data_IF_060917918715
#
_entry.id   IF_060917918715
#
_cell.length_a   1.000
_cell.length_b   1.000
_cell.length_c   1.000
_cell.angle_alpha   90.00
_cell.angle_beta   90.00
_cell.angle_gamma   90.00
#
_symmetry.space_group_name_H-M   'P 1'
#
loop_
_entity.id
_entity.type
_entity.pdbx_description
1 polymer ?
#
# COMPACT_ATOMS: atom_id res chain seq x y z
N UNK A 1 -15.12 21.97 1.82
CA UNK A 1 -15.02 20.73 3.06
C UNK A 1 -13.66 20.26 3.18
N UNK A 2 -13.34 20.33 4.21
CA UNK A 2 -11.88 19.85 4.86
C UNK A 2 -11.86 18.49 4.87
N UNK A 3 -10.93 17.92 3.89
CA UNK A 3 -10.84 15.90 3.74
C UNK A 3 -10.15 15.76 4.61
N UNK A 4 -11.27 14.59 5.58
CA UNK A 4 -11.27 13.50 6.62
C UNK A 4 -9.99 12.91 6.47
N UNK A 5 -8.39 13.43 6.36
CA UNK A 5 -7.23 12.82 5.85
C UNK A 5 -7.56 11.55 7.29
N UNK A 6 -8.14 10.71 6.77
CA UNK A 6 -7.93 9.25 8.07
C UNK A 6 -6.68 8.66 8.08
N UNK A 7 -5.48 8.77 8.94
CA UNK A 7 -4.02 8.04 8.62
C UNK A 7 -4.48 6.91 9.47
N UNK A 8 -3.93 5.29 8.73
CA UNK A 8 -3.80 4.11 9.88
C UNK A 8 -2.72 3.84 9.64
N UNK A 9 -1.90 2.87 10.27
CA UNK A 9 -1.29 1.79 10.69
C UNK A 9 -1.18 0.52 10.19
N UNK A 10 -1.29 0.21 9.53
CA UNK A 10 -1.16 -1.48 8.72
C UNK A 10 -0.07 -1.89 9.13
N UNK A 11 -0.11 -2.81 9.59
CA UNK A 11 0.88 -4.06 10.04
C UNK A 11 1.23 -5.24 9.32
N UNK A 12 2.26 -5.66 8.63
CA UNK A 12 1.21 -7.13 8.02
C UNK A 12 2.77 -8.18 7.87
N UNK A 13 2.42 -9.59 8.21
CA UNK A 13 2.75 -10.46 8.40
C UNK A 13 2.94 -10.53 9.92
N UNK A 14 2.01 -10.68 10.64
CA UNK A 14 1.77 -10.02 12.35
C UNK A 14 1.96 -11.84 12.62
N UNK A 15 3.25 -12.35 13.38
CA UNK A 15 3.37 -13.21 13.91
C UNK A 15 3.20 -13.05 15.79
N UNK A 16 2.48 -13.58 16.37
CA UNK A 16 2.16 -13.01 17.78
C UNK A 16 2.70 -11.62 17.82
N UNK A 17 3.60 -11.13 18.91
CA UNK A 17 4.32 -9.58 18.98
C UNK A 17 4.92 -9.18 18.00
N UNK A 18 5.32 -9.77 16.85
CA UNK A 18 6.23 -9.50 15.91
C UNK A 18 5.62 -9.22 14.53
N UNK A 19 5.86 -7.66 13.51
CA UNK A 19 5.57 -8.08 12.42
C UNK A 19 7.16 -8.06 11.81
N UNK A 20 6.92 -8.10 9.84
CA UNK A 20 7.73 -8.01 8.94
C UNK A 20 7.86 -6.55 8.71
N UNK A 21 6.74 -5.62 8.41
CA UNK A 21 6.41 -4.43 7.77
C UNK A 21 5.21 -3.91 8.57
N UNK A 22 5.29 -2.30 8.66
CA UNK A 22 4.61 -1.37 8.87
C UNK A 22 4.07 -0.17 7.92
N UNK A 23 2.93 -0.42 7.47
CA UNK A 23 2.88 0.65 6.32
C UNK A 23 1.91 1.78 6.65
N UNK A 24 1.98 3.17 6.66
CA UNK A 24 0.87 3.95 6.92
C UNK A 24 -0.27 4.47 5.52
N UNK A 25 -1.21 4.10 6.00
CA UNK A 25 -2.20 4.29 4.84
C UNK A 25 -3.44 5.34 5.16
N UNK A 26 -3.09 6.54 4.00
CA UNK A 26 -3.67 7.39 4.08
C UNK A 26 -4.58 7.84 3.08
N UNK A 27 -5.93 7.92 3.31
CA UNK A 27 -7.28 7.71 2.75
C UNK A 27 -7.75 9.25 1.93
N UNK A 28 -7.64 9.60 0.80
CA UNK A 28 -8.03 10.59 -0.34
C UNK A 28 -9.08 9.80 -0.91
N UNK A 29 -10.60 10.51 -0.64
CA UNK A 29 -11.81 9.66 -0.74
C UNK A 29 -11.47 8.45 -2.02
N UNK A 30 -11.71 8.29 -2.98
CA UNK A 30 -11.19 6.46 -3.51
C UNK A 30 -10.32 5.99 -3.72
N UNK A 31 -9.22 6.89 -3.08
CA UNK A 31 -7.64 6.68 -3.34
C UNK A 31 -7.48 6.01 -1.83
N UNK A 32 -6.18 5.08 -1.51
CA UNK A 32 -5.57 4.73 -0.63
C UNK A 32 -4.32 4.42 -0.71
N UNK A 33 -3.12 6.30 -0.20
CA UNK A 33 -2.02 6.19 -0.13
C UNK A 33 -1.16 5.49 0.73
N UNK A 34 -0.28 5.07 0.27
CA UNK A 34 0.58 3.89 1.42
C UNK A 34 2.15 4.60 1.30
N UNK A 35 2.34 4.27 2.32
CA UNK A 35 4.31 4.39 2.77
C UNK A 35 4.29 3.49 3.19
N UNK A 36 5.74 3.45 2.89
CA UNK A 36 6.43 2.00 4.32
C UNK A 36 7.18 2.67 5.20
N UNK A 37 7.06 2.37 6.34
CA UNK A 37 7.41 3.47 7.66
C UNK A 37 8.69 2.95 8.16
N UNK A 38 8.81 1.28 8.06
CA UNK A 38 9.74 0.45 9.01
C UNK A 38 9.78 -1.16 8.06
N UNK A 39 10.93 -2.02 8.26
CA UNK A 39 10.58 -3.24 8.16
C UNK A 39 11.58 -3.73 6.81
N UNK A 40 11.09 -5.07 6.65
CA UNK A 40 11.27 -5.42 5.24
C UNK A 40 10.48 -5.69 4.49
N UNK A 41 9.65 -5.21 3.64
CA UNK A 41 8.92 -5.32 2.47
C UNK A 41 8.76 -7.14 1.61
N UNK A 42 7.76 -7.76 1.53
CA UNK A 42 7.61 -9.10 0.78
C UNK A 42 6.80 -9.00 -0.35
N UNK A 43 6.29 -10.05 -0.91
CA UNK A 43 5.95 -10.28 -2.16
C UNK A 43 4.26 -10.58 -1.16
N UNK A 44 4.34 -11.30 -0.02
CA UNK A 44 3.38 -11.62 0.73
C UNK A 44 3.10 -10.31 1.69
N UNK A 45 3.30 -9.45 2.16
CA UNK A 45 3.20 -8.45 2.78
C UNK A 45 2.16 -7.71 1.72
N UNK A 46 2.78 -7.11 0.75
CA UNK A 46 1.76 -6.57 -0.34
C UNK A 46 0.85 -7.10 -0.79
N UNK A 47 0.83 -8.47 -0.91
CA UNK A 47 -0.55 -9.21 -1.18
C UNK A 47 -1.34 -8.96 0.20
N UNK A 48 -0.97 -8.90 1.24
CA UNK A 48 -1.86 -8.90 2.61
C UNK A 48 -2.24 -7.38 2.76
N UNK A 49 -1.72 -6.30 2.68
CA UNK A 49 -1.75 -4.97 2.35
C UNK A 49 -3.00 -4.54 1.33
N UNK A 50 -2.80 -5.37 -0.06
CA UNK A 50 -3.82 -5.48 -1.50
C UNK A 50 -5.28 -5.49 -0.41
N UNK A 51 -4.83 -7.42 -0.03
CA UNK A 51 -6.22 -8.30 0.32
C UNK A 51 -7.28 -6.78 1.36
N UNK A 52 -6.87 -6.46 2.42
CA UNK A 52 -7.27 -5.60 3.47
C UNK A 52 -7.72 -3.97 2.67
N UNK A 53 -7.06 -3.64 1.92
CA UNK A 53 -7.72 -2.38 0.84
C UNK A 53 -8.61 -2.92 0.19
N UNK A 54 -8.44 -4.11 -0.55
CA UNK A 54 -10.29 -4.38 -1.04
C UNK A 54 -10.97 -5.03 -0.30
N UNK A 55 -10.99 -5.01 1.19
CA UNK A 55 -12.21 -5.39 1.61
C UNK A 55 -12.84 -4.06 2.51
N UNK A 56 -11.77 -2.53 2.31
CA UNK A 56 -12.23 -1.27 2.57
C UNK A 56 -13.27 -0.56 1.27
N UNK A 57 -15.11 -0.21 2.08
CA UNK A 57 -15.92 -0.04 1.15
C UNK A 57 -15.54 1.37 0.69
N UNK A 58 -15.64 1.70 -0.73
CA UNK A 58 -15.41 2.93 -1.39
C UNK A 58 -13.76 3.23 -1.48
N UNK A 59 -12.87 2.38 -1.47
CA UNK A 59 -11.72 2.53 -2.08
C UNK A 59 -11.11 1.91 -3.31
N UNK A 60 -10.91 2.01 -4.50
CA UNK A 60 -10.81 1.22 -5.64
C UNK A 60 -9.18 2.10 -6.10
N UNK A 61 -8.62 2.69 -5.61
CA UNK A 61 -7.21 2.96 -6.02
C UNK A 61 -5.93 2.89 -4.74
N UNK A 62 -4.66 2.68 -5.39
CA UNK A 62 -3.92 2.55 -4.58
C UNK A 62 -2.70 3.19 -5.07
N UNK A 63 -2.22 4.47 -4.44
CA UNK A 63 -1.00 5.05 -4.61
C UNK A 63 -0.23 5.46 -3.61
N UNK A 64 1.12 4.96 -4.57
CA UNK A 64 2.57 5.38 -3.22
C UNK A 64 3.44 6.24 -4.56
N UNK A 65 4.28 6.86 -3.48
CA UNK A 65 5.20 7.63 -3.63
C UNK A 65 6.85 6.32 -4.10
N UNK A 66 7.06 6.50 -4.63
CA UNK A 66 8.78 6.04 -5.63
C UNK A 66 9.42 7.25 -5.38
N UNK A 67 10.73 6.67 -5.36
CA UNK A 67 11.97 7.56 -4.93
C UNK A 67 12.80 6.63 -6.12
N UNK A 68 13.08 7.64 -7.39
CA UNK A 68 13.99 7.24 -8.35
C UNK A 68 15.50 7.85 -8.35
N UNK A 69 16.35 7.51 -8.54
CA UNK A 69 17.40 8.64 -8.81
C UNK A 69 17.37 9.89 -9.72
N UNK A 70 16.27 9.47 -10.87
CA UNK A 70 15.34 10.87 -11.30
C UNK A 70 14.75 11.56 -10.90
N UNK A 71 14.39 11.43 -9.84
CA UNK A 71 13.31 12.23 -8.83
C UNK A 71 12.28 11.30 -8.18
N UNK A 72 11.20 11.94 -7.47
CA UNK A 72 9.84 11.43 -7.07
C UNK A 72 9.05 11.23 -7.76
N UNK A 73 8.40 10.39 -7.97
CA UNK A 73 7.21 9.76 -8.96
C UNK A 73 5.90 9.34 -7.81
N UNK A 74 4.45 9.77 -8.34
CA UNK A 74 3.59 9.24 -7.74
C UNK A 74 2.70 8.32 -8.95
N UNK A 75 2.65 6.93 -8.10
CA UNK A 75 2.32 5.81 -8.87
C UNK A 75 0.94 5.84 -8.20
N UNK A 76 0.13 5.27 -9.10
CA UNK A 76 -1.56 5.10 -9.00
C UNK A 76 -1.61 4.03 -9.18
N UNK A 77 -2.62 2.49 -8.89
CA UNK A 77 -2.98 1.02 -9.39
C UNK A 77 -4.81 1.44 -8.97
N UNK A 78 -4.84 0.60 -10.01
CA UNK A 78 -6.55 0.65 -9.59
C UNK A 78 -6.43 -1.22 -9.16
N UNK A 79 -6.86 -1.32 -7.56
CA UNK A 79 -7.23 -2.27 -7.10
C UNK A 79 -7.90 -3.40 -7.26
N UNK A 80 -9.39 -3.26 -8.67
CA UNK A 80 -9.08 -4.25 -9.18
C UNK A 80 -8.76 -4.58 -10.35
N UNK A 81 -8.19 -5.88 -9.85
CA UNK A 81 -7.34 -6.97 -10.43
C UNK A 81 -5.99 -7.13 -9.92
N UNK A 82 -5.62 -6.57 -9.02
CA UNK A 82 -4.17 -6.76 -8.53
C UNK A 82 -4.21 -8.31 -7.64
N UNK A 83 -4.95 -8.65 -7.35
CA UNK A 83 -4.98 -10.75 -6.81
C UNK A 83 -4.49 -11.23 -8.22
N UNK A 84 -4.58 -11.36 -8.93
CA UNK A 84 -4.46 -11.92 -10.40
C UNK A 84 -3.45 -11.96 -11.11
N UNK A 85 -1.55 -12.44 -11.02
CA UNK A 85 -0.31 -11.97 -11.68
C UNK A 85 -0.01 -10.66 -11.53
N UNK A 86 -0.33 -9.44 -11.09
CA UNK A 86 -0.07 -8.39 -11.19
C UNK A 86 1.13 -7.60 -10.20
N UNK A 87 0.81 -8.39 -8.86
CA UNK A 87 1.38 -7.96 -7.95
C UNK A 87 3.00 -7.55 -7.58
N UNK A 88 3.68 -8.71 -8.74
CA UNK A 88 4.76 -8.44 -8.90
C UNK A 88 5.43 -7.20 -9.04
N UNK A 89 4.56 -6.54 -10.57
CA UNK A 89 4.82 -4.76 -10.75
C UNK A 89 4.69 -4.14 -9.39
N UNK A 90 4.09 -3.91 -8.41
CA UNK A 90 3.61 -3.05 -7.51
C UNK A 90 4.33 -3.47 -6.39
N UNK A 91 5.30 -5.03 -5.90
CA UNK A 91 5.86 -4.97 -5.20
C UNK A 91 7.63 -4.47 -5.85
N UNK A 92 7.73 -4.42 -6.99
CA UNK A 92 8.98 -4.18 -7.18
C UNK A 92 9.32 -2.93 -7.40
N UNK A 93 7.92 -2.11 -7.23
CA UNK A 93 7.74 -0.60 -7.80
C UNK A 93 7.54 -0.24 -6.29
N UNK A 94 7.51 -0.60 -5.12
CA UNK A 94 7.03 -0.87 -3.80
C UNK A 94 8.94 -0.97 -3.26
N UNK A 95 9.84 -1.75 -3.87
CA UNK A 95 10.76 -1.87 -3.06
C UNK A 95 12.20 -1.60 -3.82
N UNK A 96 11.75 -1.15 -5.17
CA UNK A 96 13.01 -0.88 -5.65
C UNK A 96 12.61 1.34 -6.01
#
# INVERSE_FOLDING_TARGET
MGAQVIAEIYRSQELGSTFSVAFTITYFGDTASIQGVSGSISLLCVRELIAYLQTKPGITHLSFIRKKPAGERLVKYPLKGLCKQSSTAVVFDLLT
#
